data_IF_804257086578
#
_entry.id   IF_804257086578
#
_cell.length_a   1.000
_cell.length_b   1.000
_cell.length_c   1.000
_cell.angle_alpha   90.00
_cell.angle_beta   90.00
_cell.angle_gamma   90.00
#
_symmetry.space_group_name_H-M   'P 1'
#
loop_
_entity.id
_entity.type
_entity.pdbx_description
1 polymer ?
#
# COMPACT_ATOMS: atom_id res chain seq x y z
N UNK A 1 37.77 -23.02 72.77
CA UNK A 1 37.62 -21.27 72.10
C UNK A 1 37.49 -21.57 70.26
N UNK A 2 36.45 -22.33 69.86
CA UNK A 2 36.42 -22.58 68.16
C UNK A 2 36.13 -21.51 67.33
N UNK A 3 36.84 -21.28 66.33
CA UNK A 3 36.96 -20.57 65.25
C UNK A 3 36.28 -20.60 64.61
N UNK A 4 35.23 -20.10 63.99
CA UNK A 4 34.57 -20.05 62.78
C UNK A 4 35.22 -19.87 61.57
N UNK A 5 35.45 -20.68 60.40
CA UNK A 5 35.76 -20.44 59.40
C UNK A 5 34.31 -19.25 58.65
N UNK A 6 34.88 -18.28 57.69
CA UNK A 6 34.02 -17.47 56.72
C UNK A 6 33.98 -18.47 55.91
N UNK A 7 32.79 -19.07 55.31
CA UNK A 7 32.72 -19.00 54.02
C UNK A 7 32.74 -18.26 52.96
N UNK A 8 33.57 -17.96 51.69
CA UNK A 8 33.44 -17.30 50.56
C UNK A 8 32.49 -17.35 50.22
N UNK A 9 31.83 -16.68 49.81
CA UNK A 9 30.66 -16.65 48.82
C UNK A 9 31.10 -16.10 47.84
N UNK A 10 31.31 -17.17 46.77
CA UNK A 10 31.70 -16.96 45.46
C UNK A 10 30.16 -16.69 44.62
N UNK A 11 29.95 -14.81 44.50
CA UNK A 11 29.85 -14.24 43.02
C UNK A 11 30.02 -14.75 41.88
N UNK A 12 29.10 -16.10 41.43
CA UNK A 12 29.47 -16.13 39.87
C UNK A 12 28.65 -15.20 39.32
N UNK A 13 29.44 -14.50 38.72
CA UNK A 13 28.38 -13.84 37.86
C UNK A 13 27.30 -14.21 36.73
N UNK A 14 26.05 -13.86 37.04
CA UNK A 14 24.93 -14.11 37.13
C UNK A 14 25.25 -12.73 36.05
N UNK A 15 25.14 -13.11 34.24
CA UNK A 15 24.66 -12.41 33.27
C UNK A 15 24.25 -11.65 33.66
N UNK A 16 24.06 -10.55 33.78
CA UNK A 16 23.41 -8.88 33.69
C UNK A 16 22.92 -8.96 32.43
N UNK A 17 21.74 -9.61 32.04
CA UNK A 17 20.41 -9.13 31.14
C UNK A 17 20.22 -7.51 31.21
N UNK A 18 20.74 -7.06 30.37
CA UNK A 18 20.63 -5.93 29.84
C UNK A 18 19.24 -4.82 30.01
N UNK A 19 18.51 -4.90 31.54
CA UNK A 19 17.35 -4.38 31.66
C UNK A 19 17.27 -2.96 30.49
N UNK A 20 16.56 -3.24 29.34
CA UNK A 20 16.65 -2.43 28.31
C UNK A 20 15.20 -1.60 28.95
N UNK A 21 15.72 -0.01 29.69
CA UNK A 21 14.90 0.63 30.07
C UNK A 21 13.69 1.37 28.82
N UNK A 22 12.52 0.49 28.45
CA UNK A 22 11.48 1.39 27.62
C UNK A 22 10.58 2.32 28.48
N UNK A 23 10.91 3.62 27.34
CA UNK A 23 10.05 4.97 27.87
C UNK A 23 8.17 4.46 28.14
N UNK A 24 7.80 4.94 29.00
CA UNK A 24 6.48 4.89 29.13
C UNK A 24 5.73 5.76 27.58
N UNK A 25 6.43 6.54 27.03
CA UNK A 25 5.95 7.16 26.16
C UNK A 25 6.35 6.12 25.18
N UNK A 26 7.49 5.19 24.43
CA UNK A 26 7.96 5.09 23.69
C UNK A 26 6.99 3.28 23.53
N UNK A 27 6.31 2.77 24.46
CA UNK A 27 5.44 1.52 25.04
C UNK A 27 4.10 2.15 24.38
N UNK A 28 3.57 2.99 24.78
CA UNK A 28 2.47 4.09 24.24
C UNK A 28 2.51 3.88 22.57
N UNK A 29 3.31 4.80 21.74
CA UNK A 29 4.03 4.95 20.60
C UNK A 29 3.93 3.44 19.85
N UNK A 30 4.63 2.84 19.99
CA UNK A 30 4.70 1.25 20.07
C UNK A 30 3.16 0.60 20.04
N UNK A 31 2.06 0.39 20.89
CA UNK A 31 0.73 0.27 21.01
C UNK A 31 -0.19 0.99 20.07
N UNK A 32 0.35 2.62 19.65
CA UNK A 32 -0.61 3.22 18.83
C UNK A 32 -0.62 2.73 17.44
N UNK A 33 0.95 2.44 17.09
CA UNK A 33 1.79 1.85 15.71
C UNK A 33 1.17 0.53 15.36
N UNK A 34 0.63 -0.38 16.27
CA UNK A 34 -0.03 -1.99 16.29
C UNK A 34 -1.41 -1.64 15.92
N UNK A 35 -1.80 -0.69 16.90
CA UNK A 35 -3.03 -0.46 16.48
C UNK A 35 -3.86 -0.03 14.98
N UNK A 36 -2.46 1.41 14.55
CA UNK A 36 -3.02 2.06 13.05
C UNK A 36 -2.79 0.78 12.18
N UNK A 37 -2.00 -0.02 12.61
CA UNK A 37 -1.30 -1.54 11.79
C UNK A 37 -2.56 -2.28 11.41
N UNK A 38 -3.48 -2.49 12.37
CA UNK A 38 -4.68 -3.58 12.59
C UNK A 38 -6.23 -2.26 12.30
N UNK A 39 -5.72 -1.09 11.84
CA UNK A 39 -6.84 -0.69 11.15
C UNK A 39 -6.88 -0.66 9.56
N UNK A 40 -5.07 -0.66 9.32
CA UNK A 40 -4.78 -0.47 7.67
C UNK A 40 -5.58 -2.47 7.41
N UNK A 41 -5.33 -3.11 8.31
CA UNK A 41 -5.74 -4.74 7.88
C UNK A 41 -7.48 -4.95 7.62
N UNK A 42 -7.88 -4.28 8.81
CA UNK A 42 -9.55 -4.13 8.80
C UNK A 42 -10.45 -2.96 7.46
N UNK A 43 -9.81 -2.65 7.02
CA UNK A 43 -9.77 -1.50 5.78
C UNK A 43 -9.90 -2.21 4.74
N UNK A 44 -8.77 -3.21 4.63
CA UNK A 44 -8.22 -4.23 3.27
C UNK A 44 -9.31 -4.69 2.90
N UNK A 45 -9.62 -4.91 1.85
CA UNK A 45 -10.63 -6.18 0.94
C UNK A 45 -10.43 -7.39 1.21
N UNK A 46 -11.39 -8.64 1.17
CA UNK A 46 -10.89 -9.76 1.61
C UNK A 46 -9.89 -10.51 0.35
N UNK A 47 -10.12 -9.89 -0.86
CA UNK A 47 -8.76 -10.71 -1.65
C UNK A 47 -7.37 -9.81 -1.54
N UNK A 48 -7.24 -9.10 -0.54
CA UNK A 48 -6.10 -8.49 0.03
C UNK A 48 -5.19 -8.97 0.93
N UNK A 49 -6.28 -9.28 2.07
CA UNK A 49 -6.13 -9.93 3.06
C UNK A 49 -5.76 -11.00 2.71
N UNK A 50 -6.24 -11.94 1.83
CA UNK A 50 -5.52 -13.63 1.77
C UNK A 50 -4.04 -13.39 1.03
N UNK A 51 -3.56 -12.01 0.45
CA UNK A 51 -2.21 -11.85 0.72
C UNK A 51 -0.99 -11.66 1.29
N UNK A 52 -1.74 -11.72 2.81
CA UNK A 52 -1.31 -11.32 4.05
C UNK A 52 -0.95 -12.32 4.85
N UNK A 53 0.60 -12.72 5.53
CA UNK A 53 0.43 -13.84 6.05
C UNK A 53 -0.24 -13.65 7.29
N UNK A 54 -1.31 -13.58 7.71
CA UNK A 54 -1.89 -13.36 9.23
C UNK A 54 -2.17 -15.06 9.57
N UNK A 55 -2.04 -15.09 11.06
CA UNK A 55 -1.99 -15.91 11.85
C UNK A 55 -3.88 -16.22 12.07
N UNK A 56 -4.29 -17.03 12.29
CA UNK A 56 -6.02 -17.45 11.63
C UNK A 56 -6.58 -16.87 12.98
N UNK A 57 -6.20 -16.38 14.40
CA UNK A 57 -6.75 -15.87 15.20
C UNK A 57 -6.90 -13.97 15.23
N UNK A 58 -5.74 -14.23 13.97
CA UNK A 58 -5.53 -12.83 13.82
C UNK A 58 -6.94 -12.39 12.59
N UNK A 59 -6.96 -13.38 11.87
CA UNK A 59 -7.48 -13.25 10.37
C UNK A 59 -9.48 -13.25 11.06
N UNK A 60 -9.62 -13.98 12.19
CA UNK A 60 -10.46 -13.82 12.33
C UNK A 60 -10.95 -12.84 13.15
N UNK A 61 -10.10 -12.27 13.82
CA UNK A 61 -10.61 -11.27 14.44
C UNK A 61 -10.60 -9.60 13.38
N UNK A 62 -9.91 -9.83 12.58
CA UNK A 62 -9.96 -8.74 11.48
C UNK A 62 -11.80 -8.81 10.26
N UNK A 63 -11.62 -9.82 10.55
CA UNK A 63 -13.25 -10.37 9.97
C UNK A 63 -13.65 -9.85 10.83
N UNK A 64 -14.21 -9.85 11.68
CA UNK A 64 -14.82 -9.70 12.92
C UNK A 64 -15.07 -8.40 12.88
N UNK A 65 -14.03 -7.55 12.92
CA UNK A 65 -13.71 -5.91 13.20
C UNK A 65 -14.62 -5.65 11.90
N UNK A 66 -14.18 -5.91 10.51
CA UNK A 66 -15.23 -5.67 9.26
C UNK A 66 -16.86 -5.51 10.14
N UNK A 67 -17.13 -6.37 10.51
CA UNK A 67 -18.49 -6.40 10.03
C UNK A 67 -19.17 -5.23 11.60
N UNK A 68 -18.35 -5.13 12.39
CA UNK A 68 -18.81 -4.35 13.49
C UNK A 68 -18.82 -2.90 13.03
N UNK A 69 -19.54 -2.05 14.14
CA UNK A 69 -19.28 -0.90 13.86
C UNK A 69 -19.19 -0.03 15.08
N UNK A 70 -19.30 1.88 14.98
CA UNK A 70 -18.98 2.58 16.00
C UNK A 70 -17.83 2.03 17.42
N UNK A 71 -18.30 1.65 18.58
CA UNK A 71 -17.47 1.38 19.76
C UNK A 71 -17.55 -0.23 19.74
N UNK A 72 -18.21 -1.08 19.68
CA UNK A 72 -17.63 -2.37 18.99
C UNK A 72 -16.49 -2.95 17.66
N UNK A 73 -16.39 -1.54 17.14
CA UNK A 73 -15.21 -1.53 15.82
C UNK A 73 -13.94 -1.69 17.23
N UNK A 74 -14.11 -0.17 17.62
CA UNK A 74 -13.25 0.13 18.48
C UNK A 74 -12.76 -0.64 19.34
N UNK A 75 -13.60 -1.52 19.98
CA UNK A 75 -13.21 -2.51 20.96
C UNK A 75 -12.48 -3.29 20.30
N UNK A 76 -12.80 -4.21 19.19
CA UNK A 76 -12.09 -5.16 18.19
C UNK A 76 -10.94 -4.41 17.78
N UNK A 77 -11.06 -3.47 17.37
CA UNK A 77 -9.60 -2.53 17.13
C UNK A 77 -8.47 -2.82 18.13
N UNK A 78 -8.80 -2.77 19.39
CA UNK A 78 -7.89 -2.88 20.48
C UNK A 78 -7.39 -3.88 20.84
N UNK A 79 -8.11 -5.26 20.52
CA UNK A 79 -8.17 -6.77 20.66
C UNK A 79 -6.94 -6.66 19.38
N UNK A 80 -7.49 -6.60 18.31
CA UNK A 80 -6.50 -7.03 17.38
C UNK A 80 -5.02 -5.95 17.49
N UNK A 81 -4.98 -5.24 17.94
CA UNK A 81 -3.37 -4.54 19.08
C UNK A 81 -3.08 -5.38 19.52
N UNK A 82 -3.68 -6.36 20.73
CA UNK A 82 -3.37 -6.58 21.26
C UNK A 82 -2.77 -8.27 20.84
N UNK A 83 -3.20 -8.72 20.23
CA UNK A 83 -2.77 -9.66 19.28
C UNK A 83 -1.39 -9.63 18.75
N UNK A 84 -1.64 -8.46 18.06
CA UNK A 84 -0.51 -8.04 16.70
C UNK A 84 0.80 -7.69 17.97
N UNK A 85 0.67 -7.52 18.84
CA UNK A 85 1.93 -7.26 19.91
C UNK A 85 2.40 -8.69 20.12
N UNK A 86 1.83 -9.47 20.86
CA UNK A 86 2.62 -10.97 21.00
C UNK A 86 2.58 -11.81 19.47
N UNK A 87 3.33 -11.26 18.28
CA UNK A 87 3.55 -12.02 17.26
C UNK A 87 4.51 -11.04 16.50
N UNK A 88 4.96 -11.63 15.64
CA UNK A 88 6.20 -10.92 14.37
C UNK A 88 5.33 -10.51 13.67
N UNK A 89 5.65 -8.90 13.60
CA UNK A 89 4.70 -7.75 12.76
C UNK A 89 5.21 -7.98 11.44
N UNK A 90 6.75 -8.10 11.17
CA UNK A 90 7.36 -7.98 10.06
C UNK A 90 7.09 -8.28 8.88
N UNK A 91 6.49 -9.44 8.76
CA UNK A 91 6.00 -10.26 7.58
C UNK A 91 4.59 -9.70 7.29
N UNK A 92 3.67 -8.91 7.77
CA UNK A 92 3.14 -8.45 7.75
C UNK A 92 3.19 -6.93 7.00
N UNK A 93 3.66 -6.31 7.62
CA UNK A 93 4.08 -4.74 7.10
C UNK A 93 4.77 -5.07 5.81
N UNK A 94 6.00 -5.73 5.89
CA UNK A 94 6.68 -5.87 4.46
C UNK A 94 5.58 -6.34 3.07
N UNK A 95 4.36 -7.19 3.70
CA UNK A 95 3.44 -7.70 2.39
C UNK A 95 2.26 -6.40 2.31
N UNK A 96 2.05 -5.62 3.54
CA UNK A 96 1.16 -4.66 3.18
C UNK A 96 2.39 -3.57 2.37
N UNK A 97 3.69 -3.14 2.75
CA UNK A 97 4.15 -1.82 1.69
C UNK A 97 4.36 -2.38 0.47
N UNK A 98 4.32 -3.91 0.03
CA UNK A 98 3.98 -4.50 -1.44
C UNK A 98 2.86 -4.12 -1.61
N UNK A 99 1.93 -4.21 -1.48
CA UNK A 99 0.83 -4.06 -2.13
C UNK A 99 0.50 -2.51 -1.92
N UNK A 100 0.66 -1.56 -1.15
CA UNK A 100 0.91 -0.19 -0.94
C UNK A 100 1.51 0.30 -2.03
N UNK A 101 2.86 -0.36 -2.72
CA UNK A 101 3.72 -0.10 -3.64
C UNK A 101 3.30 -0.65 -4.92
N UNK A 102 2.53 -1.53 -5.21
CA UNK A 102 1.74 -1.75 -6.63
C UNK A 102 0.40 -1.27 -6.82
N UNK A 103 0.08 -0.48 -5.91
CA UNK A 103 -1.20 0.11 -5.66
C UNK A 103 -0.80 1.97 -6.25
N UNK A 104 0.31 2.08 -5.89
CA UNK A 104 0.85 3.67 -6.04
C UNK A 104 1.93 3.46 -7.10
N UNK A 105 2.25 1.99 -7.87
CA UNK A 105 2.72 1.89 -9.20
C UNK A 105 1.86 2.16 -10.31
N UNK A 106 0.43 1.46 -10.29
CA UNK A 106 -0.28 1.47 -10.57
C UNK A 106 -1.10 2.70 -11.05
N UNK A 107 -1.24 3.38 -10.12
CA UNK A 107 -2.03 4.71 -10.22
C UNK A 107 -1.16 5.90 -10.77
N UNK A 108 0.01 5.57 -10.44
CA UNK A 108 0.83 6.36 -11.53
C UNK A 108 0.79 6.36 -12.62
N UNK A 109 1.27 5.20 -13.33
CA UNK A 109 1.08 4.84 -14.73
C UNK A 109 -0.35 5.07 -15.05
N UNK A 110 -1.49 4.68 -14.30
CA UNK A 110 -2.65 5.77 -14.73
C UNK A 110 -2.38 7.11 -14.83
N UNK A 111 -2.27 7.87 -14.15
CA UNK A 111 -2.00 8.84 -13.83
C UNK A 111 -1.05 9.73 -15.25
N UNK A 112 0.06 8.95 -15.67
CA UNK A 112 0.99 8.94 -16.69
C UNK A 112 -0.01 9.35 -17.93
N UNK A 113 -0.86 8.05 -18.03
CA UNK A 113 -1.25 7.41 -19.60
C UNK A 113 -2.76 8.80 -19.75
N UNK A 114 -3.45 9.00 -18.81
CA UNK A 114 -3.95 11.00 -18.68
C UNK A 114 -3.22 11.74 -19.22
N UNK A 115 -2.15 12.23 -18.77
CA UNK A 115 -1.31 13.31 -19.10
C UNK A 115 -1.01 13.36 -20.65
N UNK A 116 -0.54 11.96 -20.93
CA UNK A 116 -0.04 11.61 -22.61
C UNK A 116 -1.64 11.94 -23.08
N UNK A 117 -2.99 11.53 -22.64
CA UNK A 117 -3.89 11.97 -23.49
C UNK A 117 -4.10 13.39 -23.86
N UNK A 118 -4.00 13.95 -22.46
CA UNK A 118 -4.38 15.22 -22.62
C UNK A 118 -3.35 15.79 -23.05
N UNK A 119 -2.24 15.41 -23.30
CA UNK A 119 -0.76 16.64 -23.98
C UNK A 119 -1.35 16.03 -25.71
N UNK A 120 -1.91 14.85 -25.95
CA UNK A 120 -2.42 14.87 -27.53
C UNK A 120 -3.35 15.16 -28.04
N UNK A 121 -3.95 15.85 -27.17
CA UNK A 121 -5.53 15.96 -27.28
C UNK A 121 -5.05 18.01 -27.64
N UNK A 122 -4.22 18.51 -26.32
CA UNK A 122 -4.31 19.75 -26.23
C UNK A 122 -3.30 19.77 -27.78
N UNK A 123 -1.90 19.76 -28.06
CA UNK A 123 -0.66 19.40 -28.68
C UNK A 123 -1.14 19.20 -30.25
N UNK A 124 -2.07 18.05 -29.99
CA UNK A 124 -1.95 17.28 -31.65
C UNK A 124 -0.76 16.41 -32.43
N UNK A 125 -0.80 17.28 -34.02
CA UNK A 125 0.73 16.41 -34.18
C UNK A 125 1.87 17.00 -33.38
N UNK A 126 2.23 17.44 -32.68
CA UNK A 126 3.88 18.26 -31.65
C UNK A 126 3.79 16.65 -31.12
N UNK A 127 2.93 16.77 -30.09
CA UNK A 127 3.01 15.33 -29.21
C UNK A 127 2.75 14.43 -29.59
N UNK A 128 2.26 14.12 -30.81
CA UNK A 128 2.14 12.74 -31.59
C UNK A 128 3.52 12.09 -31.95
N UNK A 129 4.35 13.11 -32.75
CA UNK A 129 5.46 12.66 -33.29
C UNK A 129 6.38 12.48 -31.87
N UNK A 130 6.75 13.05 -30.67
CA UNK A 130 6.94 12.75 -29.28
C UNK A 130 6.58 11.47 -28.76
N UNK A 131 4.81 11.30 -28.74
CA UNK A 131 4.72 9.81 -28.61
C UNK A 131 5.17 8.98 -29.46
N UNK A 132 5.67 9.31 -30.55
CA UNK A 132 6.04 8.00 -31.36
C UNK A 132 7.67 7.70 -31.58
N UNK A 133 8.24 8.71 -30.72
CA UNK A 133 9.45 8.41 -31.11
C UNK A 133 9.92 7.42 -29.32
N UNK A 134 9.02 7.69 -28.23
CA UNK A 134 9.13 6.63 -27.20
C UNK A 134 7.99 5.33 -27.73
N UNK A 135 7.42 5.09 -28.24
CA UNK A 135 6.73 4.24 -28.87
C UNK A 135 6.40 4.04 -30.44
N UNK A 136 7.72 3.52 -31.23
CA UNK A 136 7.63 3.41 -32.61
C UNK A 136 6.40 2.54 -33.17
N UNK A 137 6.03 1.12 -32.33
CA UNK A 137 5.16 0.70 -32.65
C UNK A 137 3.40 0.87 -32.73
N UNK A 138 3.64 2.32 -32.67
CA UNK A 138 2.11 2.46 -32.06
C UNK A 138 1.55 3.40 -33.31
N UNK A 139 0.40 2.71 -34.14
CA UNK A 139 -0.28 3.22 -35.17
C UNK A 139 -0.69 4.67 -35.22
N UNK A 140 0.48 5.37 -36.27
CA UNK A 140 0.45 6.96 -36.21
C UNK A 140 -1.07 7.20 -36.81
N UNK A 141 -1.39 6.56 -37.86
CA UNK A 141 -2.51 7.23 -38.05
C UNK A 141 -4.17 7.01 -37.75
N UNK A 142 -4.04 6.00 -36.57
CA UNK A 142 -5.34 5.25 -35.82
C UNK A 142 -5.22 6.33 -34.72
N UNK A 143 -3.75 7.28 -34.33
CA UNK A 143 -3.69 8.35 -33.11
C UNK A 143 -4.13 9.19 -33.84
N UNK A 144 -3.79 9.73 -34.57
CA UNK A 144 -4.30 11.28 -35.87
C UNK A 144 -5.88 11.62 -35.42
N UNK A 145 -6.36 10.38 -35.85
CA UNK A 145 -8.02 9.83 -36.22
C UNK A 145 -8.67 10.22 -35.07
N UNK A 146 -8.15 9.40 -34.06
CA UNK A 146 -8.80 9.42 -32.82
C UNK A 146 -8.63 10.94 -32.09
N UNK A 147 -7.51 11.85 -32.13
CA UNK A 147 -6.99 13.15 -31.64
C UNK A 147 -7.95 14.31 -32.09
N UNK A 148 -8.41 13.74 -34.01
CA UNK A 148 -8.85 15.20 -34.85
C UNK A 148 -10.58 14.41 -33.73
N UNK A 149 -10.64 13.72 -33.62
CA UNK A 149 -12.36 13.01 -33.55
C UNK A 149 -12.67 14.02 -32.39
N UNK A 150 -11.79 13.76 -31.33
CA UNK A 150 -11.63 14.42 -29.68
C UNK A 150 -12.01 15.77 -29.77
N UNK A 151 -10.97 16.26 -30.42
CA UNK A 151 -11.24 17.79 -31.06
C UNK A 151 -12.49 18.50 -31.19
N UNK A 152 -12.76 17.54 -32.21
CA UNK A 152 -14.55 17.85 -32.80
C UNK A 152 -15.53 17.53 -31.68
N UNK A 153 -15.51 16.46 -31.21
CA UNK A 153 -16.23 15.88 -29.57
C UNK A 153 -16.78 17.05 -28.97
N UNK A 154 -15.34 17.80 -28.37
CA UNK A 154 -14.67 18.68 -27.28
C UNK A 154 -15.15 20.50 -28.06
N UNK A 155 -15.10 20.87 -29.07
CA UNK A 155 -15.80 22.14 -30.25
C UNK A 155 -17.32 21.73 -29.77
N UNK A 156 -17.83 20.30 -30.09
CA UNK A 156 -19.61 20.50 -30.21
C UNK A 156 -20.12 20.48 -28.86
N UNK A 157 -19.54 19.79 -27.63
CA UNK A 157 -20.40 19.52 -26.41
C UNK A 157 -20.62 17.93 -27.07
N UNK A 158 -20.28 17.05 -27.23
CA UNK A 158 -20.52 16.06 -27.52
C UNK A 158 -20.03 14.52 -26.40
N UNK A 159 -20.64 13.66 -26.64
CA UNK A 159 -19.93 12.41 -25.78
C UNK A 159 -18.84 12.24 -25.85
N UNK A 160 -17.48 12.76 -24.67
CA UNK A 160 -16.19 12.10 -24.99
C UNK A 160 -15.85 11.01 -25.49
N UNK A 161 -16.07 9.85 -26.60
CA UNK A 161 -16.11 8.82 -26.74
C UNK A 161 -14.42 9.02 -27.29
N UNK A 162 -14.36 9.57 -28.28
CA UNK A 162 -12.30 9.14 -28.77
C UNK A 162 -11.73 9.68 -27.66
N UNK A 163 -11.65 10.32 -27.34
CA UNK A 163 -10.67 10.79 -25.69
C UNK A 163 -11.04 9.48 -25.01
N UNK A 164 -11.93 8.69 -24.31
CA UNK A 164 -12.00 7.66 -23.77
C UNK A 164 -11.45 6.29 -24.57
N UNK A 165 -11.41 6.11 -25.99
CA UNK A 165 -11.14 5.52 -27.35
C UNK A 165 -9.28 5.83 -26.92
N UNK A 166 -8.40 6.90 -26.91
CA UNK A 166 -7.06 7.35 -27.03
C UNK A 166 -6.78 6.97 -25.68
N UNK A 167 -7.05 7.03 -24.50
CA UNK A 167 -6.69 6.36 -23.24
C UNK A 167 -6.59 5.02 -23.27
N UNK A 168 -7.69 4.15 -23.76
CA UNK A 168 -8.12 3.06 -24.23
C UNK A 168 -6.83 2.25 -24.81
N UNK A 169 -6.11 3.09 -26.10
CA UNK A 169 -5.46 2.87 -26.76
C UNK A 169 -3.89 2.28 -26.75
N UNK A 170 -3.36 3.95 -25.77
CA UNK A 170 -2.57 4.16 -24.79
C UNK A 170 -2.13 2.98 -23.85
N UNK A 171 -3.12 3.21 -23.59
CA UNK A 171 -2.92 1.79 -22.31
C UNK A 171 -2.75 0.52 -22.63
N UNK A 172 -2.94 0.16 -23.73
CA UNK A 172 -3.01 -1.01 -24.15
C UNK A 172 -1.30 -0.92 -24.88
N UNK A 173 -0.50 0.01 -25.84
CA UNK A 173 0.90 0.20 -26.16
C UNK A 173 1.71 0.46 -24.95
N UNK A 174 1.24 0.99 -23.94
CA UNK A 174 2.29 0.94 -23.01
C UNK A 174 2.49 0.00 -21.80
N UNK A 175 1.69 -1.08 -21.65
CA UNK A 175 1.47 -2.01 -21.43
C UNK A 175 2.20 -3.17 -22.04
N UNK A 176 1.88 -3.13 -22.84
CA UNK A 176 2.68 -4.23 -24.22
C UNK A 176 4.56 -4.17 -24.32
N UNK A 177 4.76 -2.92 -24.11
CA UNK A 177 6.22 -2.49 -23.26
C UNK A 177 6.72 -3.45 -22.11
#
# INVERSE_FOLDING_TARGET
MAKRKKEDFDWQDEEQEEIIWVSKSEIKRDAEALKKLGEKLVDLTKAKLDKIPLEDPLLEAVNLAQRLQKEARRRQLQYIGKLLRGMDVDPIQAALEKLENKHQQQQAMLHKLELLRDALVAKGDDALTDFLTDYPHADRQHLRNLIRTASKEKEQNKPAKAYREIFQYLKEIVLED
#
